data_IF_118595936139
#
_entry.id   IF_118595936139
#
_cell.length_a   1.000
_cell.length_b   1.000
_cell.length_c   1.000
_cell.angle_alpha   90.00
_cell.angle_beta   90.00
_cell.angle_gamma   90.00
#
_symmetry.space_group_name_H-M   'P 1'
#
loop_
_entity.id
_entity.type
_entity.pdbx_description
1 polymer ?
#
# COMPACT_ATOMS: atom_id res chain seq x y z
N UNK A 1 29.17 0.94 -4.83
CA UNK A 1 28.33 2.10 -4.64
C UNK A 1 28.54 2.83 -4.60
N UNK A 2 28.60 4.01 -5.54
CA UNK A 2 28.89 5.66 -5.18
C UNK A 2 27.67 6.10 -4.45
N UNK A 3 28.01 6.48 -3.61
CA UNK A 3 27.38 7.40 -2.20
C UNK A 3 26.14 8.12 -3.11
N UNK A 4 24.65 8.32 -2.46
CA UNK A 4 23.98 9.19 -3.28
C UNK A 4 24.36 10.81 -3.05
N UNK A 5 24.23 11.57 -4.14
CA UNK A 5 24.65 13.27 -4.24
C UNK A 5 23.13 14.13 -4.79
N UNK A 6 23.10 14.99 -3.99
CA UNK A 6 22.33 16.14 -4.34
C UNK A 6 22.77 15.92 -6.15
N UNK A 7 21.10 16.03 -6.52
CA UNK A 7 21.51 16.23 -8.08
C UNK A 7 21.75 17.83 -8.39
N UNK A 8 22.80 17.87 -8.88
CA UNK A 8 22.82 19.37 -9.73
C UNK A 8 21.78 19.45 -11.05
N UNK A 9 20.83 21.22 -11.13
CA UNK A 9 20.22 21.35 -11.80
C UNK A 9 20.29 20.85 -13.56
N UNK A 10 19.30 20.52 -14.32
CA UNK A 10 19.63 20.18 -15.60
C UNK A 10 20.44 18.49 -15.51
N UNK A 11 20.42 18.02 -14.13
CA UNK A 11 21.45 16.64 -14.52
C UNK A 11 20.53 15.36 -13.95
N UNK A 12 20.29 14.42 -14.19
CA UNK A 12 19.76 13.57 -14.11
C UNK A 12 20.75 12.17 -14.06
N UNK A 13 20.74 11.75 -12.59
CA UNK A 13 21.93 10.44 -12.44
C UNK A 13 21.10 9.20 -12.81
N UNK A 14 21.03 8.29 -13.64
CA UNK A 14 20.54 7.04 -14.29
C UNK A 14 21.74 5.89 -13.86
N UNK A 15 20.72 5.21 -13.25
CA UNK A 15 21.22 3.39 -13.02
C UNK A 15 20.58 2.58 -14.55
N UNK A 16 21.52 2.21 -15.54
CA UNK A 16 21.33 1.57 -16.86
C UNK A 16 20.82 0.16 -16.42
N UNK A 17 19.67 -0.26 -17.27
CA UNK A 17 20.16 -0.94 -17.22
C UNK A 17 19.48 -1.70 -18.53
N UNK A 18 20.21 -2.79 -18.70
CA UNK A 18 20.08 -2.97 -20.51
C UNK A 18 18.75 -3.20 -21.12
N UNK A 19 18.33 -2.64 -22.34
CA UNK A 19 17.12 -3.01 -23.20
C UNK A 19 17.83 -4.54 -23.72
N UNK A 20 16.52 -4.96 -23.75
CA UNK A 20 16.69 -7.03 -24.95
C UNK A 20 16.75 -6.19 -26.28
N UNK A 21 15.59 -5.03 -26.80
CA UNK A 21 15.44 -4.97 -28.03
C UNK A 21 15.28 -3.55 -28.15
N UNK A 22 15.34 -2.06 -29.55
CA UNK A 22 14.79 -1.29 -29.44
C UNK A 22 13.44 -0.77 -29.15
N UNK A 23 13.20 0.26 -28.87
CA UNK A 23 12.15 1.16 -28.08
C UNK A 23 11.86 1.69 -29.38
N UNK A 24 10.37 1.56 -29.73
CA UNK A 24 9.69 2.76 -30.86
C UNK A 24 8.52 3.36 -29.58
N UNK A 25 8.70 4.60 -29.51
CA UNK A 25 7.68 5.22 -28.48
C UNK A 25 6.40 4.86 -28.91
N UNK A 26 5.41 5.20 -28.39
CA UNK A 26 4.03 4.38 -27.90
C UNK A 26 3.93 3.13 -28.54
N UNK A 27 4.78 1.94 -28.81
CA UNK A 27 4.54 0.53 -29.35
C UNK A 27 4.90 -0.57 -28.19
N UNK A 28 4.18 -0.85 -27.65
CA UNK A 28 4.40 -2.18 -27.06
C UNK A 28 5.24 -3.29 -27.29
N UNK A 29 6.28 -4.08 -26.83
CA UNK A 29 6.95 -5.00 -27.60
C UNK A 29 7.11 -5.68 -26.40
N UNK A 30 6.61 -7.18 -25.84
CA UNK A 30 7.02 -8.10 -24.80
C UNK A 30 8.06 -8.91 -25.06
N UNK A 31 9.09 -8.25 -25.76
CA UNK A 31 10.27 -8.83 -25.65
C UNK A 31 10.66 -7.76 -24.34
N UNK A 32 10.70 -6.93 -24.90
CA UNK A 32 10.88 -6.08 -23.44
C UNK A 32 10.58 -6.19 -21.40
N UNK A 33 9.35 -6.80 -21.83
CA UNK A 33 8.58 -7.31 -20.48
C UNK A 33 9.59 -7.85 -19.14
N UNK A 34 11.01 -8.37 -19.76
CA UNK A 34 11.88 -8.92 -18.65
C UNK A 34 12.47 -7.73 -18.33
N UNK A 35 13.01 -6.42 -19.49
CA UNK A 35 13.77 -5.39 -19.27
C UNK A 35 12.48 -4.82 -18.16
N UNK A 36 11.41 -4.54 -18.14
CA UNK A 36 10.59 -4.07 -17.19
C UNK A 36 10.26 -4.39 -15.57
N UNK A 37 10.52 -5.43 -15.99
CA UNK A 37 10.69 -6.19 -14.56
C UNK A 37 11.98 -6.27 -13.97
N UNK A 38 13.29 -6.23 -14.51
CA UNK A 38 14.60 -5.99 -14.08
C UNK A 38 14.71 -4.74 -13.60
N UNK A 39 14.13 -3.88 -14.36
CA UNK A 39 13.83 -2.20 -13.21
C UNK A 39 13.65 -2.30 -12.07
N UNK A 40 12.31 -3.02 -11.86
CA UNK A 40 11.70 -2.60 -10.83
C UNK A 40 12.31 -3.82 -9.55
N UNK A 41 13.13 -5.05 -10.12
CA UNK A 41 13.93 -5.81 -9.42
C UNK A 41 15.12 -4.89 -8.54
N UNK A 42 15.78 -4.59 -9.86
CA UNK A 42 17.22 -3.45 -9.17
C UNK A 42 16.64 -2.02 -7.92
N UNK A 43 15.60 -1.63 -8.78
CA UNK A 43 15.38 -0.60 -7.65
C UNK A 43 14.23 -1.05 -6.32
N UNK A 44 13.60 -2.64 -6.31
CA UNK A 44 13.53 -3.28 -4.74
C UNK A 44 15.04 -3.60 -4.32
N UNK A 45 15.64 -4.07 -4.58
CA UNK A 45 17.25 -4.37 -4.12
C UNK A 45 17.73 -3.01 -3.47
N UNK A 46 17.74 -2.21 -4.92
CA UNK A 46 18.81 -0.60 -3.91
C UNK A 46 17.91 -0.28 -2.56
N UNK A 47 16.37 -0.34 -3.05
CA UNK A 47 15.23 -0.23 -1.46
C UNK A 47 16.18 -0.74 -0.19
N UNK A 48 16.13 -1.94 -0.34
CA UNK A 48 16.21 -3.08 0.58
C UNK A 48 17.69 -2.95 1.25
N UNK A 49 18.82 -3.05 -0.06
CA UNK A 49 19.92 -2.36 1.06
C UNK A 49 19.96 -1.31 1.84
N UNK A 50 19.60 -0.23 1.46
CA UNK A 50 19.63 0.85 2.11
C UNK A 50 20.47 2.17 0.78
N UNK A 51 20.93 1.65 -0.44
CA UNK A 51 21.40 2.30 -1.33
C UNK A 51 20.26 3.68 -1.90
N UNK A 52 18.66 2.92 -1.65
CA UNK A 52 18.35 4.12 -2.41
C UNK A 52 17.25 4.17 -0.89
N UNK A 53 16.81 5.40 -0.83
CA UNK A 53 15.50 5.87 0.69
C UNK A 53 14.18 5.42 0.33
N UNK A 54 13.89 5.01 -0.89
CA UNK A 54 12.43 5.15 -1.69
C UNK A 54 12.93 4.81 -3.14
N UNK A 55 11.53 4.29 -3.38
CA UNK A 55 10.78 4.18 -5.15
C UNK A 55 9.67 4.38 -5.41
N UNK A 56 9.65 5.34 -6.25
CA UNK A 56 8.38 6.18 -6.91
C UNK A 56 8.38 5.53 -8.35
N UNK A 57 7.00 4.69 -8.53
CA UNK A 57 7.34 3.39 -9.94
C UNK A 57 6.48 4.80 -10.85
N UNK A 58 7.03 4.50 -12.25
CA UNK A 58 5.90 5.04 -13.42
C UNK A 58 4.87 3.89 -13.61
N UNK A 59 4.06 3.96 -14.85
CA UNK A 59 2.84 2.93 -15.15
C UNK A 59 3.70 2.02 -15.67
N UNK A 60 3.34 0.92 -16.14
CA UNK A 60 3.56 -0.93 -16.17
C UNK A 60 2.03 -1.14 -17.08
N UNK A 61 2.50 -1.85 -18.32
CA UNK A 61 1.83 -2.93 -18.89
C UNK A 61 1.87 -4.24 -18.35
N UNK A 62 0.74 -4.41 -17.57
CA UNK A 62 0.82 -5.99 -17.16
C UNK A 62 0.86 -6.81 -17.98
N UNK A 63 -0.32 -7.27 -18.89
CA UNK A 63 -0.17 -7.78 -20.12
C UNK A 63 0.79 -7.90 -20.84
N UNK A 64 1.69 -7.36 -21.16
CA UNK A 64 3.00 -7.08 -22.37
C UNK A 64 4.17 -8.46 -20.99
N UNK A 65 4.62 -7.43 -19.95
CA UNK A 65 4.76 -8.65 -19.10
C UNK A 65 4.35 -9.78 -19.07
N UNK A 66 3.03 -9.83 -19.25
CA UNK A 66 2.71 -11.29 -19.19
C UNK A 66 2.87 -12.16 -19.79
N UNK A 67 2.51 -11.79 -21.15
CA UNK A 67 3.20 -11.71 -22.75
C UNK A 67 4.55 -12.14 -23.33
N UNK A 68 5.62 -11.85 -22.06
CA UNK A 68 6.95 -12.17 -21.84
C UNK A 68 6.83 -13.80 -21.30
N UNK A 69 6.05 -14.32 -21.03
CA UNK A 69 5.55 -15.73 -20.49
C UNK A 69 6.52 -15.63 -18.41
N UNK A 70 6.12 -14.31 -18.06
CA UNK A 70 6.31 -13.97 -16.71
C UNK A 70 5.37 -13.49 -16.01
N UNK A 71 4.24 -14.13 -14.62
CA UNK A 71 3.16 -13.62 -14.34
C UNK A 71 3.27 -12.79 -13.67
N UNK A 72 2.76 -11.86 -13.92
CA UNK A 72 2.86 -10.43 -12.97
C UNK A 72 1.50 -9.68 -13.07
N UNK A 73 0.68 -9.42 -11.49
CA UNK A 73 -0.40 -9.36 -11.24
C UNK A 73 -0.23 -7.78 -10.94
N UNK A 74 0.91 -7.13 -10.50
CA UNK A 74 0.88 -5.27 -9.93
C UNK A 74 2.32 -5.34 -9.48
N UNK A 75 2.55 -4.09 -9.47
CA UNK A 75 3.66 -3.57 -8.23
C UNK A 75 3.64 -3.75 -7.12
N UNK A 76 2.57 -3.91 -6.00
CA UNK A 76 2.40 -4.34 -5.44
C UNK A 76 2.82 -5.64 -5.07
N UNK A 77 2.34 -6.71 -5.59
CA UNK A 77 2.68 -7.87 -5.31
C UNK A 77 3.97 -8.13 -5.48
N UNK A 78 4.55 -7.84 -6.72
CA UNK A 78 5.66 -7.65 -7.03
C UNK A 78 6.82 -7.49 -5.95
N UNK A 79 6.75 -6.34 -5.35
CA UNK A 79 7.17 -6.01 -4.13
C UNK A 79 7.28 -6.39 -2.71
N UNK A 80 6.12 -6.85 -2.38
CA UNK A 80 6.00 -7.44 -1.14
C UNK A 80 6.76 -9.24 -1.51
N UNK A 81 6.89 -9.71 -2.53
CA UNK A 81 7.55 -10.84 -2.84
C UNK A 81 9.30 -10.31 -2.92
N UNK A 82 9.13 -9.12 -3.33
CA UNK A 82 10.90 -9.05 -3.12
C UNK A 82 11.18 -8.69 -1.96
N UNK A 83 10.74 -8.26 -1.19
CA UNK A 83 10.65 -7.97 0.24
C UNK A 83 10.26 -9.06 1.33
N UNK A 84 9.93 -9.94 1.00
CA UNK A 84 9.25 -11.44 1.45
C UNK A 84 8.22 -11.15 2.61
N UNK A 85 7.84 -10.21 2.50
CA UNK A 85 6.34 -9.82 3.29
C UNK A 85 4.90 -10.62 2.48
N UNK A 86 4.48 -11.12 3.41
CA UNK A 86 3.11 -12.12 3.17
C UNK A 86 2.04 -10.97 2.95
N UNK A 87 1.92 -9.33 3.65
CA UNK A 87 0.98 -8.67 3.69
C UNK A 87 1.83 -7.13 3.57
N UNK A 88 0.89 -6.29 2.69
CA UNK A 88 1.35 -4.82 2.64
C UNK A 88 0.07 -3.90 3.18
N UNK A 89 0.11 -3.11 3.47
CA UNK A 89 -0.87 -1.72 3.33
C UNK A 89 -1.09 -1.28 2.27
N UNK A 90 -1.75 -0.43 1.85
CA UNK A 90 -1.98 0.50 0.33
C UNK A 90 -2.64 1.46 1.44
N UNK A 91 -1.56 2.50 0.95
CA UNK A 91 -2.24 3.82 1.64
C UNK A 91 -2.43 4.97 0.46
N UNK A 92 -3.50 5.94 -0.10
CA UNK A 92 -3.74 6.93 -0.30
C UNK A 92 -3.42 8.29 0.34
N UNK A 93 -2.55 9.02 0.09
CA UNK A 93 -1.85 10.15 0.94
C UNK A 93 -1.58 11.41 0.23
N UNK A 94 -2.30 12.19 0.77
CA UNK A 94 -2.10 14.47 0.36
C UNK A 94 -1.79 14.49 1.80
N UNK A 95 -0.95 16.18 1.63
CA UNK A 95 -0.56 16.82 2.30
C UNK A 95 -2.27 16.85 3.51
N UNK A 96 -2.26 16.84 4.88
CA UNK A 96 -3.32 16.70 5.91
C UNK A 96 -3.98 15.42 6.18
N UNK A 97 -3.45 14.72 4.59
CA UNK A 97 -4.62 13.55 4.58
C UNK A 97 -4.11 12.02 4.35
N UNK A 98 -4.16 11.03 5.22
CA UNK A 98 -3.93 9.74 4.61
C UNK A 98 -4.58 8.46 4.80
N UNK A 99 -5.10 7.99 3.97
CA UNK A 99 -6.30 6.76 4.42
C UNK A 99 -5.35 5.24 3.87
N UNK A 100 -5.09 4.39 5.18
CA UNK A 100 -5.08 3.20 4.53
C UNK A 100 -6.57 2.66 4.27
N UNK A 101 -5.98 1.27 3.90
CA UNK A 101 -6.95 0.19 3.19
C UNK A 101 -6.97 -0.81 3.23
N UNK A 102 -8.08 -1.06 4.10
CA UNK A 102 -8.54 -2.96 4.51
C UNK A 102 -8.31 -3.72 4.04
N UNK A 103 -8.93 -3.27 2.94
CA UNK A 103 -9.07 -4.56 1.58
C UNK A 103 -8.78 -4.14 0.18
N UNK A 104 -8.32 -4.11 -0.74
CA UNK A 104 -7.35 -3.67 -2.36
C UNK A 104 -8.23 -4.51 -3.14
N UNK A 105 -8.86 -4.39 -4.24
CA UNK A 105 -9.03 -5.26 -6.09
C UNK A 105 -10.00 -6.18 -5.39
N UNK A 106 -11.21 -6.25 -4.57
CA UNK A 106 -11.74 -7.13 -4.29
C UNK A 106 -13.06 -7.21 -4.84
N UNK A 107 -14.10 -7.70 -5.60
CA UNK A 107 -15.57 -7.57 -5.76
C UNK A 107 -16.31 -7.17 -4.67
N UNK A 108 -17.02 -5.85 -4.97
CA UNK A 108 -17.60 -5.25 -3.73
C UNK A 108 -18.11 -6.73 -2.99
N UNK A 109 -18.38 -7.39 -3.87
CA UNK A 109 -19.72 -8.15 -2.90
C UNK A 109 -18.64 -9.00 -1.89
N UNK A 110 -17.47 -9.38 -1.98
CA UNK A 110 -16.45 -10.09 -1.22
C UNK A 110 -15.53 -9.41 -0.14
N UNK A 111 -15.88 -7.93 -0.22
CA UNK A 111 -15.54 -7.17 0.82
C UNK A 111 -15.47 -7.61 2.88
N UNK A 112 -17.02 -7.83 2.46
CA UNK A 112 -17.33 -8.11 3.63
C UNK A 112 -16.18 -9.40 4.79
N UNK A 113 -16.37 -10.40 3.61
CA UNK A 113 -15.67 -11.62 4.05
C UNK A 113 -14.21 -11.83 4.07
N UNK A 114 -13.83 -10.51 3.71
CA UNK A 114 -12.44 -10.29 3.91
C UNK A 114 -11.98 -9.09 4.73
N UNK A 115 -12.81 -8.78 5.74
CA UNK A 115 -12.68 -7.95 6.77
C UNK A 115 -12.73 -9.23 8.41
N UNK A 116 -11.77 -9.62 8.28
CA UNK A 116 -11.43 -10.48 9.68
C UNK A 116 -10.95 -10.25 10.45
N UNK A 117 -10.83 -10.61 11.87
CA UNK A 117 -9.94 -10.20 12.96
C UNK A 117 -8.73 -9.99 12.83
N UNK A 118 -8.23 -11.07 12.03
CA UNK A 118 -6.89 -11.29 11.44
C UNK A 118 -6.54 -10.13 10.97
N UNK A 119 -6.90 -10.29 9.74
CA UNK A 119 -6.41 -9.35 8.50
C UNK A 119 -6.51 -7.89 8.80
N UNK A 120 -7.59 -7.61 9.90
CA UNK A 120 -7.54 -6.05 10.54
C UNK A 120 -6.77 -5.73 11.42
N UNK A 121 -6.44 -6.38 12.40
CA UNK A 121 -5.17 -6.25 13.65
C UNK A 121 -4.10 -6.67 12.68
N UNK A 122 -3.67 -7.01 11.79
CA UNK A 122 -1.89 -7.12 10.84
C UNK A 122 -2.57 -5.57 10.30
N UNK A 123 -3.68 -5.55 9.60
CA UNK A 123 -3.51 -4.03 8.93
C UNK A 123 -3.12 -2.88 9.50
N UNK A 124 -3.18 -2.79 10.69
CA UNK A 124 -3.89 -1.29 12.09
C UNK A 124 -2.40 -1.81 12.55
N UNK A 125 -1.49 -3.02 12.95
CA UNK A 125 -0.43 -3.40 13.08
C UNK A 125 0.80 -2.69 12.47
N UNK A 126 0.58 -2.77 11.16
CA UNK A 126 1.55 -2.73 9.95
C UNK A 126 1.19 -1.04 9.64
N UNK A 127 0.05 -0.55 9.63
CA UNK A 127 0.28 0.77 10.04
C UNK A 127 0.76 1.52 10.79
N UNK A 128 0.40 0.87 11.85
CA UNK A 128 0.66 1.78 13.59
C UNK A 128 2.79 2.01 13.24
N UNK A 129 3.18 0.92 12.97
CA UNK A 129 4.12 0.52 12.98
C UNK A 129 5.13 1.36 11.83
N UNK A 130 4.56 1.82 10.71
CA UNK A 130 4.85 2.14 9.46
C UNK A 130 5.07 4.21 10.21
N UNK A 131 3.87 4.59 10.32
CA UNK A 131 3.54 5.55 10.56
C UNK A 131 4.50 6.13 12.08
N UNK A 132 4.81 5.40 12.88
CA UNK A 132 5.91 5.64 13.54
C UNK A 132 7.45 5.68 13.27
N UNK A 133 7.83 4.79 12.11
CA UNK A 133 9.21 4.58 12.05
C UNK A 133 9.22 5.14 10.72
N UNK A 134 8.75 5.15 9.62
CA UNK A 134 8.72 5.90 8.33
C UNK A 134 8.05 7.22 8.67
N UNK A 135 6.49 7.27 8.82
CA UNK A 135 6.49 8.65 8.78
C UNK A 135 7.13 9.43 9.99
N UNK A 136 7.47 9.18 10.95
CA UNK A 136 8.01 9.85 12.15
C UNK A 136 7.12 10.11 12.99
N UNK A 137 5.86 9.77 13.07
CA UNK A 137 4.43 10.40 14.30
C UNK A 137 4.87 9.50 15.30
N UNK A 138 5.09 9.99 16.39
CA UNK A 138 5.52 9.12 17.81
C UNK A 138 4.21 8.63 17.96
N UNK A 139 3.22 9.16 18.05
CA UNK A 139 1.52 8.30 18.58
C UNK A 139 1.04 8.75 18.07
N UNK A 140 0.54 7.81 16.84
CA UNK A 140 -0.36 7.81 15.79
C UNK A 140 -1.81 7.86 16.61
N UNK A 141 -2.60 8.34 15.95
CA UNK A 141 -3.96 8.56 15.87
C UNK A 141 -4.82 7.76 14.78
N UNK A 142 -5.44 6.74 15.19
CA UNK A 142 -6.08 6.13 13.71
C UNK A 142 -7.72 6.07 13.65
N UNK A 143 -8.11 6.96 12.60
CA UNK A 143 -9.44 6.86 12.94
C UNK A 143 -10.02 5.51 12.22
N UNK A 144 -10.63 4.96 12.13
CA UNK A 144 -11.28 3.80 11.62
C UNK A 144 -12.87 3.92 11.10
N UNK A 145 -12.88 3.55 9.89
CA UNK A 145 -14.50 3.81 9.58
C UNK A 145 -14.93 2.16 9.92
N UNK A 146 -16.48 2.23 9.66
CA UNK A 146 -16.98 1.54 9.52
C UNK A 146 -17.23 1.07 8.23
N UNK A 147 -17.57 -0.33 8.24
CA UNK A 147 -18.13 -1.02 6.97
C UNK A 147 -18.96 -0.61 6.14
N UNK A 148 -19.97 -1.28 7.22
CA UNK A 148 -21.47 -1.00 6.82
C UNK A 148 -22.38 1.01 6.82
N UNK A 149 -23.22 1.20 6.18
CA UNK A 149 -23.66 2.60 6.63
C UNK A 149 -23.76 3.25 7.86
N UNK A 150 -23.40 3.90 8.10
CA UNK A 150 -23.45 4.65 9.29
C UNK A 150 -23.00 3.79 10.62
N UNK A 151 -22.51 2.90 10.34
CA UNK A 151 -21.24 2.03 11.02
C UNK A 151 -22.27 0.63 11.48
N UNK A 152 -23.03 0.50 10.82
CA UNK A 152 -23.91 -0.72 10.64
C UNK A 152 -25.14 -0.83 12.08
N UNK A 153 -25.62 0.54 12.51
CA UNK A 153 -26.77 1.05 13.39
C UNK A 153 -27.15 0.50 14.38
N UNK A 154 -25.41 -0.05 14.87
CA UNK A 154 -25.98 -0.93 16.24
C UNK A 154 -26.10 -2.39 15.93
N UNK A 155 -25.99 -3.17 14.96
CA UNK A 155 -26.27 -4.45 13.51
C UNK A 155 -27.05 -4.67 13.17
N UNK A 156 -28.52 -3.07 12.83
CA UNK A 156 -29.62 -3.15 12.06
C UNK A 156 -29.26 -3.17 10.55
N UNK A 157 -27.96 -3.00 10.06
CA UNK A 157 -27.45 -2.52 9.01
C UNK A 157 -26.02 -3.68 8.27
N UNK A 158 -25.85 -4.63 9.32
CA UNK A 158 -24.60 -5.39 9.14
C UNK A 158 -24.42 -5.32 10.51
N UNK A 159 -23.27 -6.49 11.01
CA UNK A 159 -22.82 -6.91 11.96
C UNK A 159 -21.19 -6.80 12.01
N UNK A 160 -20.64 -6.51 10.96
CA UNK A 160 -19.13 -6.46 11.05
C UNK A 160 -18.97 -5.39 11.58
N UNK A 161 -19.01 -4.88 12.14
CA UNK A 161 -18.93 -3.55 13.33
C UNK A 161 -18.97 -4.30 14.61
N UNK A 162 -19.62 -5.13 14.85
CA UNK A 162 -19.60 -5.70 16.17
C UNK A 162 -19.02 -6.94 16.43
N UNK A 163 -19.26 -7.85 14.99
CA UNK A 163 -18.54 -9.21 15.07
C UNK A 163 -17.03 -9.16 15.00
N UNK A 164 -16.20 -7.95 14.51
CA UNK A 164 -15.30 -8.12 13.71
C UNK A 164 -14.43 -7.11 13.93
N UNK A 165 -14.85 -5.58 13.83
CA UNK A 165 -13.85 -4.24 13.68
C UNK A 165 -13.69 -3.89 14.89
N UNK A 166 -15.27 -3.35 16.20
CA UNK A 166 -14.95 -3.88 17.44
C UNK A 166 -13.98 -4.16 18.42
N UNK A 167 -14.18 -5.65 18.58
CA UNK A 167 -13.14 -6.66 19.17
C UNK A 167 -11.96 -6.38 18.75
N UNK A 168 -11.12 -5.85 17.38
CA UNK A 168 -10.38 -5.45 16.90
C UNK A 168 -9.62 -4.63 17.55
N UNK A 169 -10.09 -3.30 17.45
CA UNK A 169 -9.76 -2.16 17.92
C UNK A 169 -9.98 -2.03 19.39
N UNK A 170 -10.75 -3.11 20.41
CA UNK A 170 -10.34 -2.81 21.91
C UNK A 170 -9.19 -3.56 22.38
N UNK A 171 -9.22 -4.86 21.49
CA UNK A 171 -7.69 -5.63 22.02
C UNK A 171 -6.47 -4.53 21.60
N UNK A 172 -6.51 -3.83 20.94
CA UNK A 172 -5.71 -2.80 19.78
C UNK A 172 -5.33 -1.93 21.10
N UNK A 173 -5.98 -1.34 21.97
CA UNK A 173 -6.73 0.00 22.76
C UNK A 173 -5.83 -0.60 23.52
N UNK A 174 -6.19 -2.16 24.23
CA UNK A 174 -5.56 -2.20 25.92
C UNK A 174 -4.21 -2.64 25.55
N UNK A 175 -3.60 -2.72 24.19
CA UNK A 175 -2.09 -2.55 23.99
C UNK A 175 -1.55 -1.15 24.11
N UNK A 176 -2.61 -0.39 23.88
CA UNK A 176 -2.36 1.13 23.94
C UNK A 176 -1.92 1.99 22.81
N UNK A 177 -2.30 1.15 21.47
CA UNK A 177 -2.87 2.18 20.26
C UNK A 177 -3.97 3.07 20.39
N UNK A 178 -3.49 4.48 20.25
CA UNK A 178 -4.27 5.44 19.72
C UNK A 178 -5.41 5.15 18.61
N UNK A 179 -6.63 4.64 19.07
CA UNK A 179 -7.83 4.13 17.63
C UNK A 179 -9.17 4.58 18.72
N UNK A 180 -9.86 5.54 17.28
CA UNK A 180 -11.06 5.77 17.47
C UNK A 180 -12.48 5.36 16.26
N UNK A 181 -13.44 4.38 16.60
CA UNK A 181 -13.99 3.96 15.50
C UNK A 181 -14.72 2.92 16.09
N UNK A 182 -15.35 1.78 15.28
CA UNK A 182 -15.98 2.44 14.01
C UNK A 182 -16.88 3.57 14.02
N UNK A 183 -16.22 4.82 13.03
CA UNK A 183 -17.13 5.56 13.00
C UNK A 183 -18.02 6.06 11.25
N UNK A 184 -18.79 6.25 11.39
CA UNK A 184 -19.94 6.39 10.03
C UNK A 184 -18.34 7.12 8.69
N UNK A 185 -18.25 5.81 7.80
CA UNK A 185 -17.51 6.74 7.08
C UNK A 185 -17.60 8.17 5.99
N UNK A 186 -19.30 8.41 6.41
CA UNK A 186 -19.55 9.57 5.20
C UNK A 186 -19.48 10.80 6.21
N UNK A 187 -19.15 10.52 7.51
CA UNK A 187 -19.28 12.00 8.26
C UNK A 187 -17.40 11.82 9.01
N UNK A 188 -16.99 11.16 8.77
CA UNK A 188 -15.64 10.87 9.43
C UNK A 188 -14.70 11.85 8.63
N UNK A 189 -14.69 11.73 7.60
CA UNK A 189 -13.92 12.97 7.09
C UNK A 189 -14.52 14.55 6.50
N UNK A 190 -14.51 15.00 8.06
CA UNK A 190 -15.14 16.24 8.15
C UNK A 190 -13.88 16.72 9.57
N UNK A 191 -13.89 17.76 9.10
CA UNK A 191 -12.88 19.31 9.69
C UNK A 191 -12.99 18.87 10.86
N UNK A 192 -13.73 18.37 11.96
CA UNK A 192 -13.69 17.97 12.94
C UNK A 192 -12.64 17.17 13.19
N UNK A 193 -12.73 15.95 12.70
CA UNK A 193 -11.88 14.75 12.72
C UNK A 193 -10.67 14.93 11.53
N UNK A 194 -10.16 15.91 10.98
CA UNK A 194 -9.14 16.46 10.17
C UNK A 194 -8.10 17.22 10.79
#
# INVERSE_FOLDING_TARGET
>A
VVPAQPQAAGVLTVCSVPLMVPVTAGSLDKRNGKYVLATLQRAAEGCLSGEFAALVTGPVHKGVINDAGVPFSGHTEFFAEQAGVDQVVMMLATEGLRVALATTHLPLRDVADAITTESLHRTITILQHDLQNQFGIATPHILVCGLNPHAGEGGHMGREEIDVIEPVLDELRAQGYSLEGPLPADTLFQDKYL
#
